data_IF_391563610967
#
_entry.id   IF_391563610967
#
_cell.length_a   1.000
_cell.length_b   1.000
_cell.length_c   1.000
_cell.angle_alpha   90.00
_cell.angle_beta   90.00
_cell.angle_gamma   90.00
#
_symmetry.space_group_name_H-M   'P 1'
#
loop_
_entity.id
_entity.type
_entity.pdbx_description
1 polymer ?
#
# COMPACT_ATOMS: atom_id res chain seq x y z
N UNK A 1 -39.24 -44.04 35.75
CA UNK A 1 -37.91 -44.30 35.34
C UNK A 1 -38.23 -44.31 34.03
N UNK A 2 -38.29 -42.81 32.86
CA UNK A 2 -38.27 -42.99 31.62
C UNK A 2 -37.71 -41.81 30.88
N UNK A 3 -37.50 -42.08 29.62
CA UNK A 3 -36.89 -41.01 28.94
C UNK A 3 -35.54 -40.06 28.87
N UNK A 4 -34.76 -40.91 28.32
CA UNK A 4 -33.47 -40.69 27.52
C UNK A 4 -33.85 -39.87 26.11
N UNK A 5 -33.31 -38.75 26.73
CA UNK A 5 -33.43 -37.76 25.02
C UNK A 5 -32.49 -36.93 24.73
N UNK A 6 -31.25 -37.91 24.20
CA UNK A 6 -29.96 -37.36 23.50
C UNK A 6 -30.25 -36.21 22.55
N UNK A 7 -29.95 -34.99 22.34
CA UNK A 7 -29.92 -34.05 21.23
C UNK A 7 -28.81 -33.53 21.19
N UNK A 8 -28.52 -34.23 20.12
CA UNK A 8 -26.50 -33.98 19.43
C UNK A 8 -27.17 -32.68 18.19
N UNK A 9 -27.38 -31.65 18.36
CA UNK A 9 -27.27 -30.94 17.29
C UNK A 9 -25.87 -30.29 16.75
N UNK A 10 -25.61 -30.66 15.74
CA UNK A 10 -23.98 -30.66 14.84
C UNK A 10 -24.41 -28.85 14.88
N UNK A 11 -22.83 -28.36 15.52
CA UNK A 11 -22.39 -26.89 14.48
C UNK A 11 -22.50 -27.59 12.91
N UNK A 12 -23.10 -26.65 11.91
CA UNK A 12 -23.03 -26.36 10.55
C UNK A 12 -23.27 -25.15 10.10
N UNK A 13 -21.93 -24.42 9.99
CA UNK A 13 -21.27 -23.26 9.35
C UNK A 13 -22.34 -22.05 8.99
N UNK A 14 -22.49 -21.24 9.69
CA UNK A 14 -23.20 -19.57 8.79
C UNK A 14 -21.74 -18.97 8.55
N UNK A 15 -20.88 -19.46 7.70
CA UNK A 15 -19.73 -18.45 7.31
C UNK A 15 -19.93 -18.55 6.05
N UNK A 16 -19.70 -17.48 4.76
CA UNK A 16 -19.68 -16.96 3.84
C UNK A 16 -21.02 -17.53 2.73
N UNK A 17 -21.96 -16.45 2.84
CA UNK A 17 -21.94 -15.63 1.76
C UNK A 17 -21.85 -14.10 2.39
N UNK A 18 -20.61 -13.49 2.52
CA UNK A 18 -20.45 -12.10 2.24
C UNK A 18 -20.14 -12.20 0.02
N UNK A 19 -21.93 -11.95 0.26
CA UNK A 19 -21.92 -11.26 -1.29
C UNK A 19 -21.40 -9.85 -1.24
N UNK A 20 -20.73 -9.18 -2.22
CA UNK A 20 -20.15 -8.13 -2.07
C UNK A 20 -21.35 -6.77 -2.07
N UNK A 21 -21.80 -6.66 -1.02
CA UNK A 21 -22.57 -5.39 -0.86
C UNK A 21 -21.40 -4.30 -1.19
N UNK A 22 -21.96 -3.48 -1.99
CA UNK A 22 -20.75 -2.06 -2.35
C UNK A 22 -20.86 -1.42 -1.31
N UNK A 23 -20.30 -1.27 -0.65
CA UNK A 23 -19.82 0.10 0.12
C UNK A 23 -18.25 0.58 0.16
N UNK A 24 -18.11 0.78 -1.15
CA UNK A 24 -16.63 1.14 -1.31
C UNK A 24 -16.78 2.95 -0.67
N UNK A 25 -15.42 2.90 -0.01
CA UNK A 25 -14.48 3.84 0.68
C UNK A 25 -13.54 3.24 1.42
N UNK A 26 -14.04 2.77 2.80
CA UNK A 26 -13.00 2.13 3.37
C UNK A 26 -13.53 0.18 3.08
N UNK A 27 -12.32 -0.15 2.97
CA UNK A 27 -12.57 -1.42 2.82
C UNK A 27 -11.49 -2.84 3.96
N UNK A 28 -12.46 -3.23 5.02
CA UNK A 28 -11.61 -4.19 5.99
C UNK A 28 -10.60 -4.92 5.39
N UNK A 29 -9.48 -4.81 5.82
CA UNK A 29 -8.37 -5.83 5.68
C UNK A 29 -8.04 -6.66 7.09
N UNK A 30 -8.48 -7.88 6.40
CA UNK A 30 -8.52 -9.28 7.95
C UNK A 30 -7.03 -9.35 7.92
N UNK A 31 -7.00 -9.53 9.02
CA UNK A 31 -5.31 -9.91 10.03
C UNK A 31 -5.44 -11.66 9.30
N UNK A 32 -6.91 -12.15 8.88
CA UNK A 32 -6.86 -13.71 8.16
C UNK A 32 -6.20 -13.76 6.52
N UNK A 33 -6.27 -12.60 6.06
CA UNK A 33 -6.22 -12.43 4.72
C UNK A 33 -7.26 -12.33 4.13
N UNK A 34 -8.09 -12.71 2.57
CA UNK A 34 -8.90 -13.00 2.31
C UNK A 34 -8.72 -14.01 1.25
N UNK A 35 -9.97 -15.02 0.97
CA UNK A 35 -10.20 -15.70 0.08
C UNK A 35 -9.93 -15.71 -1.84
N UNK A 36 -9.12 -16.47 -2.41
CA UNK A 36 -9.00 -16.36 -3.61
C UNK A 36 -9.07 -17.56 -4.15
N UNK A 37 -10.28 -17.93 -4.83
CA UNK A 37 -10.44 -19.11 -4.88
C UNK A 37 -10.19 -20.04 -4.05
N UNK A 38 -9.81 -20.61 -3.95
CA UNK A 38 -9.29 -21.90 -2.81
C UNK A 38 -8.09 -21.77 -1.85
N UNK A 39 -7.63 -20.54 -2.27
CA UNK A 39 -6.28 -20.43 -1.72
C UNK A 39 -6.81 -18.69 -0.80
N UNK A 40 -5.55 -18.28 -0.36
CA UNK A 40 -5.66 -17.27 0.90
C UNK A 40 -4.51 -16.22 -0.16
N UNK A 41 -4.81 -14.66 -0.41
CA UNK A 41 -4.57 -14.28 -0.08
C UNK A 41 -3.80 -12.79 0.79
N UNK A 42 -2.91 -12.02 1.16
CA UNK A 42 -2.39 -10.99 2.46
C UNK A 42 -3.27 -9.85 1.08
N UNK A 43 -3.64 -9.96 -0.21
CA UNK A 43 -3.69 -8.54 -0.47
C UNK A 43 -5.30 -8.26 -0.64
N UNK A 44 -6.23 -7.14 -0.96
CA UNK A 44 -7.51 -6.79 -1.74
C UNK A 44 -7.03 -6.34 -2.95
N UNK A 45 -7.52 -5.95 -4.28
CA UNK A 45 -7.72 -5.23 -5.21
C UNK A 45 -8.15 -3.89 -5.16
N UNK A 46 -7.91 -3.19 -5.23
CA UNK A 46 -8.24 -1.68 -5.12
C UNK A 46 -8.62 -1.39 -6.56
N UNK A 47 -7.81 -0.92 -7.18
CA UNK A 47 -7.52 -0.31 -8.82
C UNK A 47 -6.69 -1.14 -9.56
N UNK A 48 -6.54 -2.34 -10.31
CA UNK A 48 -5.88 -3.05 -11.05
C UNK A 48 -5.94 -2.25 -12.14
N UNK A 49 -6.32 -1.23 -12.87
CA UNK A 49 -6.22 -0.30 -13.94
C UNK A 49 -4.46 -0.38 -14.55
N UNK A 50 -4.69 -0.50 -15.74
CA UNK A 50 -3.14 0.35 -16.13
C UNK A 50 -2.28 -0.22 -16.01
N UNK A 51 -2.88 -1.83 -15.59
CA UNK A 51 -1.37 -2.69 -15.21
C UNK A 51 -0.57 -2.12 -14.13
N UNK A 52 -0.77 -1.53 -13.24
CA UNK A 52 -0.10 -1.39 -12.00
C UNK A 52 0.58 0.01 -12.46
N UNK A 53 0.47 0.58 -13.06
CA UNK A 53 1.48 1.43 -13.55
C UNK A 53 1.83 1.81 -15.11
N UNK A 54 2.76 0.85 -15.28
CA UNK A 54 2.92 0.26 -16.72
C UNK A 54 2.49 0.39 -18.18
N UNK A 55 1.06 0.66 -18.03
CA UNK A 55 0.04 1.07 -18.95
C UNK A 55 0.01 1.98 -19.54
N UNK A 56 0.17 2.44 -20.95
CA UNK A 56 -0.24 3.79 -21.38
C UNK A 56 -1.08 3.80 -22.48
N UNK A 57 -1.58 5.18 -22.99
CA UNK A 57 -2.62 5.57 -23.86
C UNK A 57 -3.78 4.97 -22.95
N UNK A 58 -4.68 3.90 -23.78
CA UNK A 58 -5.79 3.59 -23.70
C UNK A 58 -6.03 2.23 -22.55
N UNK A 59 -4.64 2.06 -22.35
CA UNK A 59 -4.62 1.06 -20.84
C UNK A 59 -4.00 1.59 -20.06
N UNK A 60 -4.00 3.22 -19.89
CA UNK A 60 -3.29 4.30 -18.73
C UNK A 60 -4.17 4.07 -17.75
N UNK A 61 -3.53 4.24 -16.38
CA UNK A 61 -4.28 4.20 -15.38
C UNK A 61 -5.65 5.45 -15.16
N UNK A 62 -6.51 4.41 -14.46
CA UNK A 62 -8.06 5.06 -14.26
C UNK A 62 -8.40 5.61 -13.18
N UNK A 63 -8.22 7.21 -12.83
CA UNK A 63 -8.35 7.73 -11.47
C UNK A 63 -9.54 7.38 -10.69
N UNK A 64 -9.99 7.41 -9.89
CA UNK A 64 -11.03 7.29 -9.11
C UNK A 64 -12.26 8.32 -9.19
N UNK A 65 -13.08 8.19 -9.97
CA UNK A 65 -14.02 8.57 -10.69
C UNK A 65 -15.77 9.22 -9.45
N UNK A 66 -15.35 7.96 -7.90
CA UNK A 66 -16.13 8.35 -7.35
C UNK A 66 -16.07 7.11 -6.26
N UNK A 67 -16.26 7.35 -5.07
CA UNK A 67 -16.36 6.86 -3.71
C UNK A 67 -17.14 5.06 -4.15
N UNK A 68 -17.31 4.85 -5.43
CA UNK A 68 -18.16 3.29 -5.68
C UNK A 68 -16.80 2.89 -5.99
N UNK A 69 -15.45 3.57 -6.29
CA UNK A 69 -14.54 2.91 -7.01
C UNK A 69 -14.09 2.35 -5.55
N UNK A 70 -13.54 0.93 -5.72
CA UNK A 70 -13.16 -0.13 -4.31
C UNK A 70 -11.57 0.46 -3.79
N UNK A 71 -11.70 0.65 -2.82
CA UNK A 71 -11.31 1.64 -1.25
C UNK A 71 -10.99 3.12 -1.53
N UNK A 72 -11.49 3.61 -2.87
CA UNK A 72 -10.94 4.89 -3.23
C UNK A 72 -12.40 5.76 -2.07
N UNK A 73 -11.43 6.78 -1.48
CA UNK A 73 -12.19 8.06 -0.61
C UNK A 73 -11.64 9.17 -1.27
N UNK A 74 -12.55 10.18 -1.20
CA UNK A 74 -12.14 11.37 -1.94
C UNK A 74 -12.75 12.58 -1.47
N UNK A 75 -11.51 12.77 -0.23
CA UNK A 75 -11.63 14.33 0.11
C UNK A 75 -11.48 15.07 -0.27
N UNK A 76 -12.89 16.20 -0.58
CA UNK A 76 -12.12 17.88 -0.42
C UNK A 76 -11.01 18.25 -0.71
N UNK A 77 -10.02 18.17 0.13
CA UNK A 77 -8.95 18.54 0.38
C UNK A 77 -8.00 17.69 0.95
N UNK A 78 -6.34 17.53 0.62
CA UNK A 78 -5.42 16.34 1.06
C UNK A 78 -5.19 16.90 2.75
N UNK A 79 -5.37 17.67 3.39
CA UNK A 79 -5.59 18.14 4.55
C UNK A 79 -6.71 17.59 5.88
N UNK A 80 -8.20 17.31 4.93
CA UNK A 80 -9.20 16.91 5.59
C UNK A 80 -9.35 15.28 5.59
N UNK A 81 -9.63 15.28 6.59
CA UNK A 81 -9.85 13.56 7.14
C UNK A 81 -10.62 12.68 5.89
N UNK A 82 -10.53 11.82 5.38
CA UNK A 82 -11.25 11.17 4.15
C UNK A 82 -12.40 9.90 4.67
N UNK A 83 -13.23 10.45 5.87
CA UNK A 83 -14.72 9.90 5.99
C UNK A 83 -15.11 11.05 6.40
N UNK A 84 -16.70 10.69 5.83
CA UNK A 84 -17.74 12.13 6.62
C UNK A 84 -17.92 12.12 7.82
N UNK A 85 -17.63 10.88 8.78
CA UNK A 85 -18.01 11.10 10.38
C UNK A 85 -17.03 11.93 10.82
N UNK A 86 -16.15 12.46 10.24
CA UNK A 86 -15.00 13.26 10.87
C UNK A 86 -15.86 14.59 10.53
N UNK A 87 -15.51 15.77 11.45
CA UNK A 87 -16.37 16.85 11.47
C UNK A 87 -15.96 18.00 12.52
N UNK A 88 -16.40 19.25 12.56
CA UNK A 88 -15.71 20.85 13.26
C UNK A 88 -14.04 20.30 12.98
N UNK A 89 -13.74 20.04 14.00
CA UNK A 89 -13.00 19.97 14.45
C UNK A 89 -11.86 19.01 14.12
N UNK A 90 -12.22 17.64 14.12
CA UNK A 90 -11.67 16.95 13.67
C UNK A 90 -12.12 16.31 12.26
N UNK A 91 -12.19 17.21 11.63
CA UNK A 91 -12.12 16.87 10.16
C UNK A 91 -10.89 17.70 9.38
N UNK A 92 -9.65 18.42 10.42
CA UNK A 92 -8.56 18.80 10.03
C UNK A 92 -7.45 17.24 10.80
N UNK A 93 -6.28 17.61 10.02
CA UNK A 93 -5.86 16.97 10.81
C UNK A 93 -5.02 17.00 12.52
N UNK A 94 -4.91 16.03 13.16
CA UNK A 94 -4.37 16.26 14.86
C UNK A 94 -3.00 16.51 14.86
N UNK A 95 -2.05 16.15 14.17
CA UNK A 95 -0.64 15.58 14.34
C UNK A 95 -0.38 15.43 12.61
N UNK A 96 0.64 16.38 12.10
CA UNK A 96 1.57 15.91 10.41
C UNK A 96 2.86 16.18 10.52
N UNK A 97 3.18 15.29 9.88
CA UNK A 97 4.50 15.69 9.32
C UNK A 97 5.28 15.55 7.97
N UNK A 98 6.65 16.06 8.04
CA UNK A 98 7.15 16.26 6.58
C UNK A 98 8.25 15.52 6.84
N UNK A 99 8.56 14.83 5.86
CA UNK A 99 10.61 13.83 6.13
C UNK A 99 10.73 13.84 5.21
N UNK A 100 12.24 13.83 4.78
CA UNK A 100 12.86 13.54 3.59
C UNK A 100 12.97 12.18 3.39
N UNK A 101 12.95 12.23 2.38
CA UNK A 101 13.07 10.54 2.17
C UNK A 101 14.66 10.50 1.39
N UNK A 102 15.70 9.98 2.37
CA UNK A 102 17.12 9.30 2.29
C UNK A 102 17.75 8.25 2.05
N UNK A 103 17.82 8.31 0.36
CA UNK A 103 18.28 6.72 0.00
C UNK A 103 20.15 6.74 0.68
N UNK A 104 20.39 5.86 1.15
CA UNK A 104 22.13 5.74 1.52
C UNK A 104 21.95 4.36 1.58
N UNK A 105 22.64 3.83 0.30
CA UNK A 105 22.83 2.19 0.17
C UNK A 105 23.96 2.13 -0.56
N UNK A 106 24.29 0.97 -1.59
CA UNK A 106 25.46 0.56 -2.68
C UNK A 106 25.42 1.24 -4.01
N UNK A 107 23.89 1.70 -4.10
CA UNK A 107 23.32 2.49 -5.32
C UNK A 107 23.94 3.90 -5.74
N UNK A 108 23.72 4.28 -4.01
CA UNK A 108 24.71 5.81 -3.68
C UNK A 108 25.88 5.98 -3.30
N UNK A 109 26.54 4.89 -3.77
CA UNK A 109 27.72 4.82 -3.54
C UNK A 109 28.48 5.38 -1.64
N UNK A 110 26.87 4.81 -0.92
CA UNK A 110 27.15 5.50 0.19
C UNK A 110 26.68 6.53 0.91
N UNK A 111 26.71 8.13 -0.04
CA UNK A 111 26.28 9.26 0.01
C UNK A 111 24.53 9.15 0.12
N UNK A 112 24.45 10.04 1.10
CA UNK A 112 22.72 10.53 1.32
C UNK A 112 22.21 11.08 0.51
N UNK A 113 21.26 10.25 -0.32
CA UNK A 113 20.94 10.80 -1.61
C UNK A 113 19.46 11.03 -1.17
N UNK A 114 18.72 12.30 -1.31
CA UNK A 114 17.16 13.00 -0.71
C UNK A 114 16.55 12.57 -2.09
N UNK A 115 15.51 11.77 -2.36
CA UNK A 115 15.16 11.48 -3.41
C UNK A 115 13.53 12.08 -3.37
N UNK A 116 12.64 12.44 -1.99
CA UNK A 116 11.64 13.03 -2.47
C UNK A 116 11.02 13.47 -0.69
N UNK A 117 9.67 13.62 -0.49
CA UNK A 117 9.36 13.74 0.70
C UNK A 117 7.99 12.80 1.40
N UNK A 118 8.69 12.51 2.44
CA UNK A 118 7.09 11.77 3.21
C UNK A 118 6.57 12.87 3.72
N UNK A 119 4.91 12.82 3.32
CA UNK A 119 4.00 13.24 4.02
C UNK A 119 3.13 12.82 4.68
N UNK A 120 2.92 12.95 6.14
CA UNK A 120 1.81 12.40 7.27
C UNK A 120 0.88 12.88 7.44
N UNK A 121 -0.45 12.16 7.68
CA UNK A 121 -1.19 13.19 8.70
C UNK A 121 -1.86 12.16 9.59
N UNK A 122 -2.39 12.59 10.83
CA UNK A 122 -3.09 11.44 12.16
C UNK A 122 -4.64 12.89 11.86
N UNK A 123 -5.69 11.97 11.53
CA UNK A 123 -7.03 12.58 11.91
C UNK A 123 -7.25 12.09 13.06
N UNK A 124 -7.51 12.18 14.15
CA UNK A 124 -8.21 11.78 15.15
C UNK A 124 -9.95 12.05 15.63
N UNK A 125 -10.21 10.91 16.33
CA UNK A 125 -12.24 11.41 16.24
C UNK A 125 -12.59 10.75 17.69
N UNK A 126 -12.49 11.46 18.65
CA UNK A 126 -13.17 10.75 19.83
C UNK A 126 -14.69 9.97 19.52
N UNK A 127 -15.12 8.29 20.12
CA UNK A 127 -16.49 8.39 19.70
C UNK A 127 -16.88 7.71 20.70
N UNK A 128 -16.90 8.30 21.82
CA UNK A 128 -17.53 7.86 22.91
C UNK A 128 -16.68 8.49 24.27
N UNK A 129 -17.20 8.97 25.44
CA UNK A 129 -17.35 9.66 26.65
C UNK A 129 -16.07 8.55 27.23
N UNK A 130 -15.10 7.60 26.87
CA UNK A 130 -14.54 6.45 27.74
C UNK A 130 -12.92 6.80 27.17
N UNK A 131 -12.58 7.83 26.88
CA UNK A 131 -10.86 8.37 26.06
C UNK A 131 -10.36 7.12 24.82
N UNK A 132 -12.25 6.28 23.90
CA UNK A 132 -11.43 5.45 22.94
C UNK A 132 -12.32 6.43 22.00
N UNK A 133 -11.12 6.41 20.69
CA UNK A 133 -10.23 7.09 19.65
C UNK A 133 -10.65 6.33 18.66
N UNK A 134 -11.18 7.07 17.46
CA UNK A 134 -10.77 6.84 16.03
C UNK A 134 -9.59 7.38 15.60
N UNK A 135 -8.43 6.65 14.96
CA UNK A 135 -7.67 7.51 14.02
C UNK A 135 -7.27 7.35 12.65
N UNK A 136 -7.15 7.73 11.93
CA UNK A 136 -7.03 7.97 10.27
C UNK A 136 -5.65 8.25 10.22
N UNK A 137 -4.60 7.54 9.86
CA UNK A 137 -2.91 7.98 9.62
C UNK A 137 -2.97 7.72 8.02
N UNK A 138 -2.46 8.94 7.98
CA UNK A 138 -2.37 9.13 6.10
C UNK A 138 -0.98 9.07 5.68
N UNK A 139 -0.54 8.48 4.25
CA UNK A 139 0.61 8.90 4.29
C UNK A 139 0.71 8.64 2.50
N UNK A 140 1.46 9.84 2.30
CA UNK A 140 2.07 9.97 0.55
C UNK A 140 3.28 10.40 0.34
N UNK A 141 3.96 9.85 -0.48
CA UNK A 141 5.25 10.48 -0.70
C UNK A 141 5.11 11.38 -2.51
N UNK A 142 5.99 12.31 -2.54
CA UNK A 142 6.14 13.47 -4.14
C UNK A 142 7.69 12.70 -3.71
N UNK A 143 7.86 12.53 -4.99
CA UNK A 143 9.67 12.23 -5.54
C UNK A 143 9.83 13.33 -6.29
N UNK A 144 11.07 13.95 -6.53
CA UNK A 144 11.92 14.95 -7.51
C UNK A 144 12.83 14.34 -8.17
N UNK A 145 13.15 14.53 -8.98
CA UNK A 145 14.55 14.39 -10.16
C UNK A 145 15.71 13.95 -8.85
N UNK A 146 16.13 13.28 -8.66
CA UNK A 146 17.70 12.70 -8.05
C UNK A 146 17.90 11.17 -8.81
N UNK A 147 19.24 11.60 -9.06
CA UNK A 147 20.25 10.35 -9.19
C UNK A 147 20.35 9.74 -8.22
N UNK A 148 19.90 8.24 -8.21
CA UNK A 148 20.38 7.89 -6.70
C UNK A 148 21.18 6.76 -7.04
N UNK A 149 21.82 6.73 -8.28
CA UNK A 149 22.37 5.49 -8.89
C UNK A 149 23.85 6.05 -9.62
N UNK A 150 24.69 6.32 -8.56
CA UNK A 150 26.23 7.30 -8.76
C UNK A 150 27.03 6.55 -9.60
N UNK A 151 26.64 5.35 -9.88
CA UNK A 151 27.43 4.16 -10.77
C UNK A 151 27.17 3.79 -12.19
N UNK A 152 26.02 4.73 -12.19
CA UNK A 152 25.40 4.17 -13.96
C UNK A 152 25.58 5.44 -14.74
N UNK A 153 25.82 5.53 -16.14
CA UNK A 153 25.54 6.98 -16.66
C UNK A 153 24.11 7.46 -17.08
N UNK A 154 23.48 8.46 -16.47
CA UNK A 154 22.33 8.94 -16.70
C UNK A 154 22.31 9.60 -15.53
N UNK A 155 20.28 9.80 -15.40
CA UNK A 155 19.61 9.99 -14.23
C UNK A 155 18.55 8.59 -13.82
N UNK A 156 19.41 8.25 -12.51
CA UNK A 156 18.41 7.22 -12.51
C UNK A 156 17.33 7.66 -11.53
N UNK A 157 16.50 7.45 -11.48
CA UNK A 157 15.24 8.41 -10.56
C UNK A 157 14.24 7.25 -10.16
N UNK A 158 14.40 7.27 -8.50
CA UNK A 158 13.48 6.57 -7.82
C UNK A 158 12.14 6.13 -8.58
N UNK A 159 11.30 4.81 -8.24
CA UNK A 159 10.05 4.55 -8.70
C UNK A 159 9.75 3.92 -6.83
N UNK A 160 8.57 4.12 -6.87
CA UNK A 160 8.00 3.83 -5.83
C UNK A 160 6.88 2.92 -6.10
N UNK A 161 7.21 2.00 -6.49
CA UNK A 161 5.69 0.60 -6.36
C UNK A 161 5.15 0.36 -5.21
N UNK A 162 5.88 0.17 -4.01
CA UNK A 162 5.23 0.02 -3.05
C UNK A 162 5.36 0.80 -1.48
N UNK A 163 4.33 0.96 -0.99
CA UNK A 163 4.80 1.67 0.79
C UNK A 163 4.04 0.74 1.47
N UNK A 164 4.93 0.53 2.56
CA UNK A 164 4.85 -0.43 3.38
C UNK A 164 4.59 0.57 5.14
N UNK A 165 3.59 0.17 5.87
CA UNK A 165 3.48 0.90 7.14
C UNK A 165 3.35 0.00 8.38
N UNK A 166 4.15 -0.11 9.47
CA UNK A 166 3.95 -1.13 10.56
C UNK A 166 3.12 -0.20 11.55
N UNK A 167 2.87 -1.26 12.74
CA UNK A 167 2.44 -1.38 13.98
C UNK A 167 0.99 -1.94 14.66
N UNK A 168 0.54 -2.25 12.93
CA UNK A 168 -1.11 -2.89 13.51
C UNK A 168 -0.91 -4.09 14.23
N UNK A 169 0.01 -4.87 14.62
CA UNK A 169 0.01 -6.18 15.47
C UNK A 169 -1.33 -5.73 16.41
N UNK A 170 -2.59 -6.81 16.33
CA UNK A 170 -3.48 -6.59 17.50
C UNK A 170 -4.40 -5.90 16.88
N UNK A 171 -4.24 -5.01 15.61
CA UNK A 171 -5.77 -3.76 15.36
C UNK A 171 -6.62 -4.27 14.31
N UNK A 172 -7.33 -4.56 14.45
CA UNK A 172 -8.90 -4.54 13.49
C UNK A 172 -8.70 -2.90 12.63
N UNK A 173 -8.16 -3.34 11.27
CA UNK A 173 -7.93 -1.71 10.39
C UNK A 173 -8.78 -1.83 9.22
N UNK A 174 -9.14 -0.92 9.02
CA UNK A 174 -9.60 -0.85 7.38
C UNK A 174 -8.41 -0.04 6.35
N UNK A 175 -8.31 -0.02 5.65
CA UNK A 175 -7.69 0.59 4.44
C UNK A 175 -8.65 1.85 3.06
N UNK A 176 -7.61 2.41 3.00
CA UNK A 176 -8.33 3.21 1.73
C UNK A 176 -7.40 4.17 0.64
N UNK A 177 -7.46 5.02 -0.08
CA UNK A 177 -6.66 5.61 -1.04
C UNK A 177 -7.75 6.89 -1.37
N UNK A 178 -6.81 7.73 -1.49
CA UNK A 178 -7.61 9.25 -2.70
C UNK A 178 -6.17 9.62 -3.48
N UNK A 179 -6.37 9.79 -4.51
CA UNK A 179 -5.81 10.40 -5.85
C UNK A 179 -6.04 12.03 -5.60
N UNK A 180 -6.62 12.58 -4.37
CA UNK A 180 -7.53 14.17 -4.17
C UNK A 180 -5.64 15.09 -4.04
N UNK A 181 -5.33 16.16 -4.56
CA UNK A 181 -5.69 16.61 -5.99
C UNK A 181 -5.07 15.76 -7.16
N UNK A 182 -5.89 15.43 -8.13
CA UNK A 182 -5.96 14.22 -9.04
C UNK A 182 -4.72 14.07 -10.03
N UNK A 183 -3.88 14.19 -9.58
CA UNK A 183 -2.35 14.55 -10.02
C UNK A 183 -1.81 13.34 -9.35
N UNK A 184 -2.17 11.95 -9.13
CA UNK A 184 -1.21 11.16 -7.75
C UNK A 184 -1.95 9.87 -8.79
N UNK A 185 -0.91 9.00 -8.27
CA UNK A 185 -1.09 7.72 -9.15
C UNK A 185 -2.09 6.85 -7.96
N UNK A 186 -2.90 6.14 -8.85
CA UNK A 186 -3.56 5.50 -7.72
C UNK A 186 -2.92 4.40 -6.92
N UNK A 187 -3.78 3.72 -5.98
CA UNK A 187 -3.15 2.56 -4.91
C UNK A 187 -3.94 1.39 -6.02
N UNK A 188 -3.55 0.66 -6.20
CA UNK A 188 -3.52 -0.37 -7.09
C UNK A 188 -4.13 -1.66 -6.47
N UNK A 189 -3.77 -2.28 -5.04
CA UNK A 189 -3.71 -3.15 -4.37
C UNK A 189 -3.28 -2.59 -2.74
N UNK A 190 -3.58 -3.72 -1.83
CA UNK A 190 -3.49 -3.29 -0.52
C UNK A 190 -3.62 -4.49 0.26
N UNK A 191 -2.36 -4.81 1.00
CA UNK A 191 -2.06 -6.07 1.83
C UNK A 191 -1.80 -6.57 3.00
N UNK A 192 -2.61 -7.00 3.71
CA UNK A 192 -1.75 -7.63 4.90
C UNK A 192 -0.66 -7.59 5.05
N UNK A 193 0.83 -7.14 4.87
CA UNK A 193 1.63 -8.44 4.65
C UNK A 193 3.18 -7.18 4.35
N UNK A 194 4.01 -7.65 5.09
CA UNK A 194 4.97 -7.23 4.82
C UNK A 194 6.29 -7.03 3.21
N UNK A 195 5.25 -7.76 2.70
CA UNK A 195 6.24 -8.06 1.29
C UNK A 195 5.17 -7.50 -0.09
N UNK A 196 6.10 -6.45 -0.64
CA UNK A 196 5.97 -6.11 -2.16
C UNK A 196 5.80 -7.05 -2.76
N UNK A 197 5.36 -7.54 -3.49
CA UNK A 197 5.09 -8.25 -5.21
C UNK A 197 4.83 -7.42 -6.29
N UNK A 198 6.45 -8.13 -6.65
CA UNK A 198 6.46 -7.35 -8.22
C UNK A 198 5.07 -7.84 -9.00
N UNK A 199 4.91 -6.51 -10.01
CA UNK A 199 3.84 -6.88 -11.02
C UNK A 199 4.25 -6.01 -12.67
N UNK A 200 4.06 -6.95 -13.41
CA UNK A 200 4.65 -6.33 -14.84
C UNK A 200 3.49 -6.73 -15.48
N UNK A 201 3.39 -6.28 -16.64
CA UNK A 201 2.18 -6.56 -17.83
C UNK A 201 2.47 -8.00 -19.12
N UNK A 202 3.08 -8.47 -17.96
CA UNK A 202 3.87 -10.24 -18.86
C UNK A 202 3.15 -11.25 -17.71
N UNK A 203 3.27 -11.87 -18.76
CA UNK A 203 2.60 -13.96 -18.63
C UNK A 203 3.46 -13.87 -17.49
N UNK A 204 2.86 -14.20 -15.98
CA UNK A 204 3.27 -15.17 -14.99
C UNK A 204 3.00 -14.18 -13.50
N UNK A 205 2.99 -12.91 -13.98
CA UNK A 205 2.49 -11.97 -12.62
C UNK A 205 1.17 -11.91 -12.42
N UNK A 206 1.03 -11.62 -11.31
CA UNK A 206 -0.58 -11.80 -10.65
C UNK A 206 -1.24 -10.32 -10.10
N UNK A 207 -2.33 -10.44 -10.40
CA UNK A 207 -2.23 -8.97 -9.84
C UNK A 207 -2.84 -9.20 -8.14
N UNK A 208 -2.90 -10.66 -7.47
CA UNK A 208 -3.62 -10.78 -6.42
C UNK A 208 -2.79 -12.57 -5.40
N UNK A 209 -1.39 -11.82 -5.47
CA UNK A 209 -0.28 -12.93 -4.85
C UNK A 209 -1.11 -13.47 -3.56
N UNK A 210 -0.74 -14.78 -4.03
CA UNK A 210 -1.41 -16.07 -2.51
C UNK A 210 -0.63 -16.15 -1.60
N UNK A 211 -0.92 -16.36 -0.45
CA UNK A 211 0.47 -17.08 0.60
C UNK A 211 0.86 -18.49 0.12
N UNK A 212 1.67 -19.07 1.13
CA UNK A 212 2.95 -19.78 1.32
C UNK A 212 3.98 -19.84 1.00
N UNK A 213 4.54 -18.67 1.04
CA UNK A 213 5.48 -17.91 0.65
C UNK A 213 7.04 -18.89 1.68
N UNK A 214 6.20 -19.21 2.75
CA UNK A 214 7.22 -18.99 4.45
C UNK A 214 8.15 -18.35 4.51
N UNK A 215 8.13 -16.80 4.08
CA UNK A 215 9.12 -16.01 4.71
C UNK A 215 9.12 -15.22 4.22
N UNK A 216 9.30 -13.92 4.51
CA UNK A 216 8.75 -12.81 4.51
C UNK A 216 9.72 -11.48 4.03
N UNK A 217 10.28 -11.84 2.96
CA UNK A 217 11.71 -10.97 2.13
C UNK A 217 10.69 -9.44 1.57
N UNK A 218 11.29 -8.21 1.54
CA UNK A 218 10.39 -6.98 1.30
C UNK A 218 10.32 -7.17 -0.13
N UNK A 219 10.68 -7.11 -0.68
CA UNK A 219 10.54 -7.66 -2.34
C UNK A 219 10.81 -9.19 -2.67
N UNK A 220 9.42 -9.82 -3.74
CA UNK A 220 9.15 -10.77 -4.37
C UNK A 220 9.43 -10.81 -5.28
N UNK A 221 9.95 -11.33 -6.56
CA UNK A 221 9.78 -10.97 -7.94
C UNK A 221 11.29 -11.39 -8.36
N UNK A 222 11.11 -10.95 -9.86
CA UNK A 222 12.10 -11.51 -10.55
C UNK A 222 12.78 -10.01 -10.74
N UNK A 223 14.28 -10.03 -10.04
CA UNK A 223 15.22 -8.63 -10.25
C UNK A 223 16.04 -8.51 -12.03
N UNK A 224 15.44 -9.07 -12.62
CA UNK A 224 15.86 -8.86 -14.33
C UNK A 224 14.78 -9.00 -15.57
N UNK A 225 15.59 -8.26 -16.37
CA UNK A 225 14.58 -7.76 -17.63
C UNK A 225 15.58 -8.13 -18.74
N UNK A 226 14.92 -8.85 -20.08
CA UNK A 226 13.84 -8.81 -20.46
C UNK A 226 13.16 -10.49 -20.02
N UNK A 227 12.38 -10.86 -20.32
CA UNK A 227 11.78 -12.04 -20.58
C UNK A 227 12.55 -12.80 -21.66
N UNK A 228 12.99 -14.11 -21.82
CA UNK A 228 12.19 -15.00 -20.78
C UNK A 228 12.93 -14.98 -19.53
N UNK A 229 14.09 -14.35 -19.23
CA UNK A 229 14.70 -14.38 -17.95
C UNK A 229 14.28 -13.79 -16.86
N UNK A 230 13.39 -12.54 -17.06
CA UNK A 230 12.53 -11.53 -16.78
C UNK A 230 11.08 -12.36 -16.12
N UNK A 231 10.43 -13.87 -16.61
CA UNK A 231 9.14 -14.18 -15.78
C UNK A 231 9.50 -15.03 -14.46
N UNK A 232 8.35 -14.33 -13.57
CA UNK A 232 8.15 -15.17 -12.65
C UNK A 232 8.06 -16.28 -12.39
N UNK A 233 8.99 -17.12 -11.50
CA UNK A 233 8.16 -18.84 -10.62
C UNK A 233 7.11 -18.17 -9.79
N UNK A 234 6.20 -19.41 -9.71
CA UNK A 234 4.62 -19.35 -9.03
C UNK A 234 5.29 -18.96 -7.05
N UNK A 235 6.35 -19.29 -7.06
CA UNK A 235 6.83 -18.85 -5.61
C UNK A 235 7.36 -17.08 -5.42
N UNK A 236 7.99 -17.03 -6.91
CA UNK A 236 8.14 -15.11 -6.51
C UNK A 236 6.91 -14.33 -6.77
N UNK A 237 5.61 -14.88 -6.87
CA UNK A 237 4.42 -14.41 -7.07
C UNK A 237 3.11 -15.04 -5.86
N UNK A 238 4.22 -14.87 -4.55
CA UNK A 238 3.49 -15.25 -3.06
C UNK A 238 4.04 -14.16 -2.22
N UNK A 239 2.91 -13.87 -1.06
CA UNK A 239 3.49 -12.75 -0.24
C UNK A 239 2.73 -13.56 0.93
N UNK A 240 3.24 -13.89 2.19
CA UNK A 240 2.25 -13.97 3.75
C UNK A 240 1.90 -13.04 3.97
N UNK A 241 1.09 -13.59 5.37
CA UNK A 241 0.64 -12.23 5.90
C UNK A 241 1.14 -11.91 6.75
N UNK A 242 1.36 -10.47 7.28
CA UNK A 242 2.06 -10.30 8.17
C UNK A 242 1.32 -9.12 8.87
N UNK A 243 0.87 -9.45 10.10
CA UNK A 243 -0.62 -8.76 10.99
C UNK A 243 -0.04 -7.10 11.02
N UNK A 244 1.36 -7.04 11.16
CA UNK A 244 2.03 -5.87 12.07
C UNK A 244 2.30 -4.44 10.70
N UNK A 245 2.02 -5.12 9.40
CA UNK A 245 2.46 -4.02 8.34
C UNK A 245 1.17 -4.23 7.49
N UNK A 246 0.97 -3.05 6.79
CA UNK A 246 -0.01 -2.58 5.52
C UNK A 246 0.99 -2.26 4.10
N UNK A 247 0.98 -2.82 3.53
CA UNK A 247 1.63 -2.48 1.72
C UNK A 247 0.71 -2.13 1.02
N UNK A 248 0.96 -0.86 0.69
CA UNK A 248 0.29 -0.35 -0.88
C UNK A 248 1.00 -0.35 -1.81
N UNK A 249 0.29 -1.05 -2.76
CA UNK A 249 1.05 -0.99 -4.45
C UNK A 249 0.41 0.51 -4.87
N UNK A 250 1.36 1.53 -5.22
CA UNK A 250 1.31 2.27 -6.14
C UNK A 250 2.30 2.43 -7.77
N UNK A 251 2.51 3.65 -8.23
CA UNK A 251 3.38 3.68 -9.07
C UNK A 251 3.69 5.30 -8.94
N UNK A 252 4.42 5.86 -7.95
CA UNK A 252 4.77 6.62 -8.15
C UNK A 252 6.51 7.14 -8.50
N UNK A 253 6.87 7.88 -9.17
CA UNK A 253 7.60 8.61 -10.09
C UNK A 253 7.83 9.91 -10.48
N UNK A 254 8.95 10.08 -10.27
CA UNK A 254 9.14 11.61 -10.89
C UNK A 254 9.30 11.76 -12.64
N UNK A 255 9.52 10.76 -12.76
CA UNK A 255 9.75 10.54 -14.55
C UNK A 255 9.98 9.16 -15.15
N UNK A 256 8.90 8.75 -15.56
CA UNK A 256 8.31 7.82 -16.63
C UNK A 256 8.47 7.12 -18.02
N UNK A 257 9.22 5.95 -18.12
CA UNK A 257 9.78 6.02 -19.49
C UNK A 257 8.40 5.40 -20.30
N UNK A 258 7.09 4.85 -20.07
CA UNK A 258 6.12 4.92 -20.63
C UNK A 258 4.78 6.05 -20.63
N UNK A 259 5.52 7.49 -19.93
CA UNK A 259 4.46 8.38 -20.22
C UNK A 259 3.75 8.63 -18.99
N UNK A 260 3.37 7.99 -18.12
CA UNK A 260 2.09 7.79 -17.18
C UNK A 260 2.71 8.63 -15.68
N UNK A 261 3.27 9.93 -16.21
CA UNK A 261 4.18 9.79 -14.82
C UNK A 261 2.94 11.41 -13.99
N UNK A 262 2.90 10.60 -12.63
CA UNK A 262 2.82 11.14 -11.44
C UNK A 262 4.16 11.00 -10.36
N UNK A 263 4.82 12.26 -10.37
CA UNK A 263 5.99 12.65 -9.05
C UNK A 263 5.26 12.15 -7.80
N UNK A 264 3.94 12.27 -7.44
CA UNK A 264 2.84 12.12 -6.09
C UNK A 264 2.27 10.80 -6.28
N UNK A 265 2.56 9.70 -5.08
CA UNK A 265 1.61 8.91 -5.26
C UNK A 265 0.05 9.80 -4.46
N UNK A 266 -0.51 8.58 -4.56
CA UNK A 266 -2.13 8.94 -3.72
C UNK A 266 -1.85 9.30 -2.16
N UNK A 267 -2.77 8.97 -1.44
CA UNK A 267 -2.73 9.42 -0.02
C UNK A 267 -3.00 7.69 0.11
N UNK A 268 -2.26 7.30 0.91
CA UNK A 268 -2.64 5.82 1.47
C UNK A 268 -3.37 6.16 2.97
N UNK A 269 -4.09 5.31 3.15
CA UNK A 269 -5.24 5.46 4.57
C UNK A 269 -5.06 3.84 5.06
N UNK A 270 -5.12 4.39 6.73
CA UNK A 270 -5.23 2.81 7.51
C UNK A 270 -5.91 3.70 8.19
N UNK A 271 -7.37 2.98 8.66
CA UNK A 271 -7.80 3.85 9.91
C UNK A 271 -8.37 2.77 10.95
N UNK A 272 -7.90 2.66 12.04
CA UNK A 272 -7.90 1.99 13.64
C UNK A 272 -8.70 2.82 14.94
N UNK A 273 -8.87 1.78 15.67
CA UNK A 273 -9.09 2.40 16.85
C UNK A 273 -7.62 2.75 17.53
N UNK A 274 -7.89 3.74 18.67
CA UNK A 274 -6.81 4.45 18.75
C UNK A 274 -6.63 5.51 20.41
N UNK A 275 -5.99 5.34 20.59
CA UNK A 275 -5.99 6.19 22.08
C UNK A 275 -5.52 7.85 22.20
N UNK A 276 -6.10 8.73 23.01
CA UNK A 276 -5.93 10.25 22.58
C UNK A 276 -4.74 10.74 23.09
N UNK A 277 -3.62 9.46 22.93
CA UNK A 277 -2.29 10.39 23.44
C UNK A 277 -1.31 10.59 22.08
N UNK A 278 -0.40 10.74 22.55
CA UNK A 278 0.55 11.60 21.47
C UNK A 278 1.01 10.54 21.04
N UNK A 279 1.02 10.67 19.57
CA UNK A 279 1.61 9.49 18.58
C UNK A 279 3.14 9.86 18.13
N UNK A 280 3.41 8.18 18.19
CA UNK A 280 5.13 7.88 18.76
C UNK A 280 5.49 8.19 17.41
N UNK A 281 6.79 8.17 16.80
CA UNK A 281 7.87 7.84 16.07
C UNK A 281 8.30 6.96 15.23
N UNK A 282 8.56 5.85 14.54
CA UNK A 282 10.00 5.14 14.63
C UNK A 282 10.64 5.27 13.29
N UNK A 283 12.09 5.49 13.34
CA UNK A 283 13.25 5.06 12.31
C UNK A 283 12.50 4.71 10.75
N UNK A 284 12.24 3.42 11.63
CA UNK A 284 11.91 2.22 10.48
C UNK A 284 10.42 2.22 10.32
N UNK A 285 9.10 3.01 10.28
CA UNK A 285 7.86 2.93 10.38
C UNK A 285 7.14 2.38 9.20
N UNK A 286 8.01 3.19 8.09
CA UNK A 286 7.57 3.06 6.20
C UNK A 286 8.47 2.03 5.95
N UNK A 287 7.99 1.56 4.75
CA UNK A 287 9.25 1.04 3.89
C UNK A 287 8.69 1.18 2.10
N UNK A 288 9.63 2.11 1.56
CA UNK A 288 8.94 2.59 0.17
C UNK A 288 10.27 1.97 -0.58
N UNK A 289 9.42 0.59 -1.90
CA UNK A 289 10.06 0.11 -2.40
C UNK A 289 9.91 0.17 -3.79
N UNK A 290 11.63 -0.06 -4.60
CA UNK A 290 11.32 -0.48 -6.37
C UNK A 290 11.39 -1.90 -6.16
N UNK A 291 10.17 -2.03 -6.92
CA UNK A 291 10.04 -3.51 -7.62
C UNK A 291 10.34 -3.90 -8.83
N UNK A 292 11.11 -3.19 -9.64
CA UNK A 292 11.59 -3.71 -10.88
C UNK A 292 10.58 -3.63 -11.86
N UNK A 293 9.61 -2.34 -11.89
CA UNK A 293 8.55 -3.09 -12.70
C UNK A 293 8.51 -2.73 -14.06
N UNK A 294 9.16 -1.43 -14.15
CA UNK A 294 9.62 -1.04 -15.32
C UNK A 294 11.06 -0.63 -15.61
N UNK A 295 11.73 -0.64 -16.95
CA UNK A 295 13.36 0.25 -16.87
C UNK A 295 13.00 1.82 -16.33
N UNK A 296 13.90 2.09 -16.05
CA UNK A 296 14.36 3.28 -15.56
C UNK A 296 14.17 4.66 -16.15
N UNK A 297 13.56 5.52 -15.78
CA UNK A 297 12.75 6.66 -16.38
C UNK A 297 14.03 7.26 -18.23
N UNK A 298 15.07 6.74 -18.28
CA UNK A 298 15.64 6.91 -19.81
C UNK A 298 15.34 5.46 -20.35
N UNK A 299 14.83 4.62 -20.15
CA UNK A 299 14.05 3.29 -21.28
C UNK A 299 15.16 2.59 -21.30
N UNK A 300 16.44 2.42 -20.73
CA UNK A 300 17.46 1.22 -21.16
C UNK A 300 18.14 0.87 -19.95
N UNK A 301 18.60 1.24 -18.83
CA UNK A 301 18.69 1.11 -17.43
C UNK A 301 17.73 0.49 -16.87
N UNK A 302 18.39 -0.68 -16.15
CA UNK A 302 17.26 -1.63 -14.71
C UNK A 302 17.47 -0.58 -14.20
N UNK A 303 15.69 -1.20 -13.36
CA UNK A 303 15.49 -0.15 -11.96
C UNK A 303 15.67 -1.57 -10.73
N UNK A 304 16.39 -1.71 -10.22
CA UNK A 304 16.69 -2.81 -9.81
C UNK A 304 15.57 -3.05 -7.95
N UNK A 305 15.49 -4.00 -7.44
CA UNK A 305 15.37 -3.86 -6.21
C UNK A 305 15.66 -3.11 -5.26
N UNK A 306 14.81 -2.47 -4.71
CA UNK A 306 15.40 -1.23 -3.45
C UNK A 306 14.20 -1.28 -2.49
N UNK A 307 14.77 -1.16 -1.43
CA UNK A 307 13.73 -0.59 -0.10
C UNK A 307 14.60 0.74 0.55
N UNK A 308 14.31 1.39 0.69
CA UNK A 308 14.30 2.68 1.65
C UNK A 308 13.11 2.72 2.82
N UNK A 309 14.04 3.24 3.97
CA UNK A 309 13.16 3.22 5.32
C UNK A 309 13.08 4.69 5.59
N UNK A 310 12.27 5.09 5.96
CA UNK A 310 11.21 6.42 6.51
C UNK A 310 10.95 6.31 7.65
N UNK A 311 11.76 7.42 8.41
CA UNK A 311 10.87 7.90 9.87
C UNK A 311 9.29 7.95 9.80
N UNK A 312 8.28 7.05 10.56
CA UNK A 312 6.98 7.47 10.19
C UNK A 312 6.18 7.12 11.81
N UNK A 313 4.81 7.77 11.90
CA UNK A 313 4.39 7.56 12.97
C UNK A 313 4.11 6.19 13.33
N UNK A 314 3.91 5.66 14.56
CA UNK A 314 3.29 4.56 15.20
C UNK A 314 1.62 4.41 15.51
N UNK A 315 0.94 4.21 15.27
CA UNK A 315 -0.45 3.75 15.78
C UNK A 315 -0.14 3.36 17.28
N UNK A 316 -0.97 3.98 18.01
CA UNK A 316 -0.77 3.72 19.69
C UNK A 316 -2.49 3.01 19.70
#
# INVERSE_FOLDING_TARGET
MKNLKLAIAVSSALSVLASAQAMAAWENLPAAGVSVGSDTSAYILCNPTGDFGSGSGANAPVQPGSTASPCAVLPAFEIYAPDPNFSGADLVFKESRIVPINMNNSYTGGASINIGTLTEYIWEREIDDTDTYECIYGMKVVLKEADYNVNEPGVQNFEVNDMARKGWSGKTIDVAYSTVPSVASPTYRIGRTFTAVQHRPETGYVDQPITGLGSSPAINGVNVWPTPSGRPTAAEQKADIDTDWVNFTTDANFLDDDGSTAAASGMQYVRAMCTGDTHDTDTDAIRLRQTFQELNGDGVTDNPFIEVQVEGFIPN
#
